data_IF_402563336300
#
_entry.id   IF_402563336300
#
_cell.length_a   1.000
_cell.length_b   1.000
_cell.length_c   1.000
_cell.angle_alpha   90.00
_cell.angle_beta   90.00
_cell.angle_gamma   90.00
#
_symmetry.space_group_name_H-M   'P 1'
#
loop_
_entity.id
_entity.type
_entity.pdbx_description
1 polymer ?
#
# COMPACT_ATOMS: atom_id res chain seq x y z
N UNK A 1 14.79 9.18 6.81
CA UNK A 1 15.64 7.94 6.51
C UNK A 1 17.69 7.82 6.88
N UNK A 2 17.76 7.19 7.99
CA UNK A 2 19.32 7.64 8.53
C UNK A 2 19.67 5.82 7.71
N UNK A 3 20.23 5.96 6.97
CA UNK A 3 21.19 4.93 6.25
C UNK A 3 22.69 5.49 6.55
N UNK A 4 23.28 4.30 7.50
CA UNK A 4 24.57 4.31 7.81
C UNK A 4 25.20 2.78 7.09
N UNK A 5 26.40 2.89 6.34
CA UNK A 5 26.96 2.22 5.46
C UNK A 5 28.32 2.04 6.58
N UNK A 6 28.01 0.49 7.04
CA UNK A 6 29.38 -0.27 7.57
C UNK A 6 30.05 -0.88 6.95
N UNK A 7 31.27 -0.86 7.43
CA UNK A 7 32.68 -1.81 6.96
C UNK A 7 32.80 -2.03 5.98
N UNK A 8 31.51 -3.79 5.93
CA UNK A 8 31.17 -4.84 5.38
C UNK A 8 30.25 -4.79 3.84
N UNK A 9 29.59 -3.27 3.66
CA UNK A 9 28.88 -2.81 2.12
C UNK A 9 27.62 -3.54 2.85
N UNK A 10 27.07 -4.28 3.62
CA UNK A 10 25.61 -4.43 4.27
C UNK A 10 24.85 -3.11 4.38
N UNK A 11 23.73 -2.82 4.19
CA UNK A 11 22.61 -1.62 4.35
C UNK A 11 22.37 -2.34 5.75
N UNK A 12 22.10 -2.15 6.69
CA UNK A 12 21.88 -2.64 8.04
C UNK A 12 20.62 -1.58 8.31
N UNK A 13 19.71 -1.49 8.14
CA UNK A 13 18.21 -1.01 8.44
C UNK A 13 18.31 -1.06 10.13
N UNK A 14 18.92 0.05 10.54
CA UNK A 14 18.81 0.13 11.95
C UNK A 14 17.23 0.19 12.83
N UNK A 15 16.95 1.00 12.03
CA UNK A 15 15.27 1.75 12.23
C UNK A 15 14.66 1.93 11.21
N UNK A 16 13.54 1.25 10.62
CA UNK A 16 12.48 2.11 9.28
C UNK A 16 11.11 2.31 10.78
N UNK A 17 11.11 3.15 11.88
CA UNK A 17 9.77 3.90 12.07
C UNK A 17 9.72 5.00 11.25
N UNK A 18 8.88 4.39 9.74
CA UNK A 18 8.37 5.16 9.13
C UNK A 18 6.94 6.24 9.57
N UNK A 19 6.94 7.16 10.35
CA UNK A 19 6.02 7.98 10.47
C UNK A 19 5.29 8.16 9.18
N UNK A 20 3.95 7.94 8.89
CA UNK A 20 3.34 8.10 7.51
C UNK A 20 3.21 9.44 7.24
N UNK A 21 3.02 10.16 8.35
CA UNK A 21 3.08 11.35 8.53
C UNK A 21 3.34 12.22 9.66
N UNK A 22 4.54 12.43 10.00
CA UNK A 22 5.11 12.87 10.86
C UNK A 22 6.36 14.10 9.98
N UNK A 23 6.04 14.91 9.65
CA UNK A 23 7.08 16.02 9.56
C UNK A 23 6.54 17.46 9.73
N UNK A 24 6.26 17.63 11.13
CA UNK A 24 6.12 19.31 11.73
C UNK A 24 6.71 20.69 10.45
N UNK A 25 7.96 20.09 10.30
CA UNK A 25 8.62 20.85 9.00
C UNK A 25 8.01 20.90 7.56
N UNK A 26 7.08 19.65 7.25
CA UNK A 26 7.17 19.86 5.41
C UNK A 26 5.09 20.56 5.91
N UNK A 27 4.27 20.46 7.07
CA UNK A 27 3.39 21.07 7.40
C UNK A 27 3.19 23.02 7.12
N UNK A 28 5.14 23.59 6.98
CA UNK A 28 5.04 24.76 6.98
C UNK A 28 4.55 25.12 5.45
N UNK A 29 4.68 24.24 4.48
CA UNK A 29 4.74 24.14 2.99
C UNK A 29 3.19 23.67 2.41
N UNK A 30 2.63 22.81 3.17
CA UNK A 30 0.90 22.60 2.88
C UNK A 30 0.13 23.09 4.23
N UNK A 31 -0.42 24.36 4.63
CA UNK A 31 -0.90 24.90 5.21
C UNK A 31 -2.38 24.31 5.40
N UNK A 32 -3.05 23.87 4.84
CA UNK A 32 -4.32 23.24 4.17
C UNK A 32 -4.83 21.97 4.48
N UNK A 33 -3.92 21.01 5.01
CA UNK A 33 -4.32 19.65 5.08
C UNK A 33 -3.97 19.36 6.67
N UNK A 34 -5.28 19.29 7.55
CA UNK A 34 -5.13 19.04 8.90
C UNK A 34 -4.46 17.42 9.35
N UNK A 35 -2.98 17.16 9.85
CA UNK A 35 -3.69 15.52 10.28
C UNK A 35 -4.51 15.15 10.45
N UNK A 36 -4.51 13.97 10.16
CA UNK A 36 -5.73 12.78 10.67
C UNK A 36 -5.33 12.98 11.97
N UNK A 37 -6.32 13.21 12.59
CA UNK A 37 -6.15 12.58 14.52
C UNK A 37 -7.03 11.26 14.45
N UNK A 38 -6.23 10.44 14.46
CA UNK A 38 -6.43 9.07 14.69
C UNK A 38 -7.69 9.44 16.35
N UNK A 39 -9.21 8.38 15.51
CA UNK A 39 -9.99 7.81 16.82
C UNK A 39 -9.07 7.07 17.97
N UNK A 40 -9.93 7.24 19.22
CA UNK A 40 -9.70 6.98 20.31
C UNK A 40 -9.13 5.61 20.50
N UNK A 41 -9.88 4.52 19.27
CA UNK A 41 -9.44 2.95 19.29
C UNK A 41 -8.28 3.11 18.03
N UNK A 42 -7.61 2.49 18.52
CA UNK A 42 -6.26 1.98 17.94
C UNK A 42 -5.42 0.68 17.69
N UNK A 43 -5.02 -0.01 16.98
CA UNK A 43 -4.96 -1.43 17.11
C UNK A 43 -3.41 -1.70 16.61
N UNK A 44 -2.62 -2.81 17.18
CA UNK A 44 -1.28 -2.90 16.92
C UNK A 44 -1.71 -4.93 16.66
N UNK A 45 -1.01 -4.78 15.40
CA UNK A 45 -0.61 -6.43 14.84
C UNK A 45 0.24 -6.05 13.84
N UNK A 46 0.32 -7.36 13.28
CA UNK A 46 1.46 -8.06 11.82
C UNK A 46 0.85 -7.55 10.86
N UNK A 47 1.54 -7.11 9.77
CA UNK A 47 1.41 -7.38 8.39
C UNK A 47 2.47 -7.96 7.78
N UNK A 48 2.46 -8.79 6.34
CA UNK A 48 3.58 -9.60 5.97
C UNK A 48 3.65 -9.07 4.35
N UNK A 49 4.88 -9.05 4.26
CA UNK A 49 5.14 -7.96 2.73
C UNK A 49 5.72 -9.06 2.01
N UNK A 50 5.04 -9.99 1.08
CA UNK A 50 5.47 -10.98 -0.07
C UNK A 50 6.76 -11.04 -0.63
N UNK A 51 7.24 -11.88 -0.01
CA UNK A 51 8.69 -12.37 -0.52
C UNK A 51 9.55 -13.35 -0.35
N UNK A 52 9.82 -14.59 -1.53
CA UNK A 52 10.23 -15.69 -1.73
C UNK A 52 11.73 -15.75 -1.84
N UNK A 53 12.43 -14.44 -2.08
CA UNK A 53 13.89 -14.94 -2.20
C UNK A 53 15.04 -14.98 -0.89
N UNK A 54 16.07 -14.94 -1.05
CA UNK A 54 16.96 -15.19 0.04
C UNK A 54 17.10 -14.07 0.79
N UNK A 55 16.91 -13.95 2.28
CA UNK A 55 16.82 -12.55 2.87
C UNK A 55 17.01 -12.66 4.04
N UNK A 56 17.78 -12.11 5.25
CA UNK A 56 17.73 -12.84 6.50
C UNK A 56 16.40 -11.85 7.40
N UNK A 57 15.33 -11.04 6.93
CA UNK A 57 14.42 -10.69 7.19
C UNK A 57 13.32 -11.42 6.94
N UNK A 58 13.34 -12.64 5.73
CA UNK A 58 12.47 -13.51 5.75
C UNK A 58 11.73 -14.53 6.71
N UNK A 59 10.73 -14.43 6.85
CA UNK A 59 10.01 -15.30 7.69
C UNK A 59 8.33 -15.70 6.84
N UNK A 60 7.98 -17.03 7.84
CA UNK A 60 7.09 -17.46 7.05
C UNK A 60 6.09 -17.58 8.03
N UNK A 61 4.87 -17.44 7.63
CA UNK A 61 3.52 -17.47 8.81
C UNK A 61 2.25 -18.08 8.12
N UNK A 62 2.14 -19.20 8.88
CA UNK A 62 1.05 -19.85 8.27
C UNK A 62 -0.19 -19.84 7.98
N UNK A 63 -0.35 -18.08 9.09
CA UNK A 63 -1.75 -18.13 8.99
C UNK A 63 -2.47 -16.65 8.07
N UNK A 64 -1.08 -16.31 7.64
CA UNK A 64 -1.52 -15.56 6.52
C UNK A 64 -1.38 -15.95 4.99
N UNK A 65 -2.89 -15.37 4.49
CA UNK A 65 -3.68 -16.18 3.02
C UNK A 65 -3.23 -15.79 2.17
N UNK A 66 -2.96 -14.45 2.18
CA UNK A 66 -2.03 -13.53 0.40
C UNK A 66 -0.85 -14.16 0.39
N UNK A 67 -0.46 -14.24 1.66
CA UNK A 67 1.20 -14.10 1.44
C UNK A 67 1.53 -14.74 2.82
N UNK A 68 2.58 -15.81 2.91
CA UNK A 68 2.78 -16.91 3.63
C UNK A 68 4.52 -16.81 4.21
N UNK A 69 5.22 -16.58 2.87
CA UNK A 69 6.60 -15.64 3.22
C UNK A 69 6.71 -14.97 2.77
N UNK A 70 7.69 -13.79 3.89
CA UNK A 70 7.74 -12.40 3.10
C UNK A 70 8.23 -11.85 4.82
N UNK A 71 8.69 -10.40 4.56
CA UNK A 71 9.05 -9.57 5.64
C UNK A 71 8.01 -9.03 6.57
N UNK A 72 8.17 -9.15 7.91
CA UNK A 72 7.48 -8.99 8.96
C UNK A 72 7.26 -7.82 9.09
N UNK A 73 6.32 -7.03 9.26
CA UNK A 73 6.33 -5.51 9.65
C UNK A 73 4.98 -5.51 10.83
N UNK A 74 5.68 -5.07 11.98
CA UNK A 74 4.01 -4.80 13.20
C UNK A 74 3.71 -3.05 12.75
N UNK A 75 2.64 -3.19 13.04
CA UNK A 75 1.97 -2.23 12.74
C UNK A 75 1.13 -1.20 13.62
N UNK A 76 0.72 0.11 13.25
CA UNK A 76 0.17 0.47 14.31
C UNK A 76 -1.19 1.23 13.32
N UNK A 77 -2.64 0.44 13.35
CA UNK A 77 -3.69 1.23 12.73
C UNK A 77 -4.90 1.84 13.11
N UNK A 78 -5.37 2.61 13.24
CA UNK A 78 -6.53 3.25 13.81
C UNK A 78 -7.84 2.10 13.35
N UNK A 79 -8.63 1.58 14.11
CA UNK A 79 -9.37 0.48 14.40
C UNK A 79 -10.29 0.33 13.30
N UNK A 80 -10.98 1.80 13.40
CA UNK A 80 -12.34 2.19 12.60
C UNK A 80 -11.92 1.95 10.89
N UNK A 81 -11.21 2.55 10.41
CA UNK A 81 -10.47 2.71 9.01
C UNK A 81 -9.83 1.80 8.50
N UNK A 82 -8.83 1.37 9.07
CA UNK A 82 -7.57 1.07 8.72
C UNK A 82 -6.73 1.60 8.26
N UNK A 83 -6.74 3.38 8.85
CA UNK A 83 -5.41 4.10 7.99
C UNK A 83 -3.97 3.71 9.01
N UNK A 84 -3.09 3.44 8.79
CA UNK A 84 -1.57 2.83 9.09
C UNK A 84 -1.22 3.99 9.51
N UNK A 85 -0.84 3.92 10.61
CA UNK A 85 0.21 5.32 11.26
C UNK A 85 1.42 5.60 11.31
N UNK A 86 2.10 3.99 11.78
CA UNK A 86 3.01 3.35 11.91
C UNK A 86 3.70 1.90 11.52
N UNK A 87 4.89 2.00 11.15
CA UNK A 87 5.03 0.54 10.49
C UNK A 87 6.71 0.57 11.25
N UNK A 88 7.09 -1.02 11.62
CA UNK A 88 8.41 -1.33 12.41
C UNK A 88 8.41 -2.42 11.59
N UNK A 89 9.82 -2.52 10.99
CA UNK A 89 10.30 -4.03 10.57
C UNK A 89 10.65 -5.18 11.50
N UNK A 90 10.40 -5.79 11.33
CA UNK A 90 10.60 -7.01 12.74
C UNK A 90 11.98 -7.66 11.86
N UNK A 91 13.17 -7.65 12.87
CA UNK A 91 14.49 -7.81 12.43
C UNK A 91 14.98 -9.59 12.84
N UNK A 92 13.71 -10.04 13.28
CA UNK A 92 14.23 -11.47 12.86
C UNK A 92 14.91 -11.93 14.61
N UNK A 93 15.38 -13.13 14.91
CA UNK A 93 16.29 -13.67 16.02
C UNK A 93 17.77 -12.95 16.04
N UNK A 94 18.10 -12.47 14.80
CA UNK A 94 19.49 -11.49 15.09
C UNK A 94 19.05 -10.31 15.71
N UNK A 95 18.55 -9.70 16.35
CA UNK A 95 18.17 -8.24 16.76
C UNK A 95 18.80 -8.87 18.18
N UNK A 96 20.29 -7.72 17.88
CA UNK A 96 21.01 -8.00 19.33
C UNK A 96 20.61 -6.50 20.39
N UNK A 97 19.51 -5.88 20.14
CA UNK A 97 18.93 -5.55 21.34
C UNK A 97 17.72 -5.66 22.12
N UNK A 98 17.67 -7.33 22.81
CA UNK A 98 16.61 -7.60 22.72
C UNK A 98 16.27 -6.75 24.57
N UNK A 99 14.81 -6.55 24.32
CA UNK A 99 14.09 -5.79 25.46
C UNK A 99 13.74 -6.84 26.63
N UNK A 100 14.27 -6.31 27.99
CA UNK A 100 13.90 -7.70 29.14
C UNK A 100 12.80 -8.39 29.20
N UNK A 101 11.32 -7.78 28.82
CA UNK A 101 9.90 -7.88 28.54
C UNK A 101 9.81 -8.82 27.31
N UNK A 102 10.70 -8.74 26.67
CA UNK A 102 10.50 -9.45 24.96
C UNK A 102 10.16 -8.39 24.43
N UNK A 103 10.33 -9.10 22.65
CA UNK A 103 10.38 -8.23 21.65
C UNK A 103 8.42 -7.73 21.42
N UNK A 104 7.79 -8.76 21.89
CA UNK A 104 6.28 -8.47 21.40
C UNK A 104 5.87 -6.88 22.08
N UNK A 105 6.00 -6.55 23.60
CA UNK A 105 6.25 -5.50 24.82
C UNK A 105 7.13 -4.29 24.23
N UNK A 106 8.25 -4.64 23.35
CA UNK A 106 9.15 -3.34 22.73
C UNK A 106 8.66 -3.01 21.69
N UNK A 107 8.05 -3.89 20.44
CA UNK A 107 7.39 -3.77 19.26
C UNK A 107 5.84 -2.38 19.59
N UNK A 108 5.17 -2.74 20.69
CA UNK A 108 3.88 -2.43 21.03
C UNK A 108 4.44 -0.96 21.96
N UNK A 109 5.25 -0.41 22.76
CA UNK A 109 5.67 0.05 22.99
C UNK A 109 6.12 1.55 22.17
N UNK A 110 7.33 0.72 21.31
CA UNK A 110 7.79 1.63 20.07
C UNK A 110 6.77 2.53 19.25
N UNK A 111 5.65 1.65 18.84
CA UNK A 111 5.28 1.73 17.91
C UNK A 111 3.57 2.73 18.55
N UNK A 112 3.30 2.49 19.96
CA UNK A 112 2.09 3.39 20.89
C UNK A 112 3.05 4.83 21.00
N UNK A 113 4.21 4.70 21.42
CA UNK A 113 5.02 6.02 22.01
C UNK A 113 4.76 7.39 21.82
N UNK A 114 4.16 7.95 20.37
CA UNK A 114 3.80 9.15 19.90
C UNK A 114 2.35 9.17 20.39
N UNK A 115 1.36 8.44 21.37
CA UNK A 115 0.19 8.08 21.39
C UNK A 115 -0.06 8.42 23.19
N UNK A 116 1.08 8.16 23.89
CA UNK A 116 1.28 8.30 24.91
C UNK A 116 0.48 9.53 25.61
N UNK A 117 -0.67 9.73 27.01
CA UNK A 117 -1.16 10.51 27.38
C UNK A 117 -2.53 11.05 26.10
N UNK A 118 -2.55 10.52 25.54
CA UNK A 118 -3.60 10.89 24.33
C UNK A 118 -4.78 9.76 24.93
N UNK A 119 -5.07 9.51 25.57
CA UNK A 119 -6.05 8.35 26.31
C UNK A 119 -6.21 7.82 25.17
N UNK A 120 -5.54 7.03 23.94
CA UNK A 120 -5.81 6.26 22.92
C UNK A 120 -6.19 4.77 24.36
N UNK A 121 -7.16 3.82 23.57
CA UNK A 121 -7.47 2.54 23.62
C UNK A 121 -6.56 1.50 22.33
N UNK A 122 -5.52 1.05 22.46
CA UNK A 122 -5.08 0.11 21.72
C UNK A 122 -4.99 -1.59 21.93
N UNK A 123 -5.61 -2.16 20.88
CA UNK A 123 -6.11 -3.40 20.58
C UNK A 123 -5.43 -4.01 20.42
N UNK A 124 -4.95 -5.48 20.83
CA UNK A 124 -3.24 -6.47 20.00
C UNK A 124 -3.89 -7.88 20.34
N UNK A 125 -3.41 -9.06 19.55
CA UNK A 125 -3.35 -10.29 19.86
C UNK A 125 -2.08 -10.62 21.10
N UNK A 126 -2.56 -11.84 21.65
CA UNK A 126 -2.14 -12.74 22.75
C UNK A 126 -0.58 -12.83 22.34
N UNK A 127 0.34 -12.84 21.11
CA UNK A 127 1.53 -12.81 21.05
C UNK A 127 2.21 -11.51 21.55
N UNK A 128 1.41 -10.12 21.37
CA UNK A 128 1.98 -8.85 21.88
C UNK A 128 1.44 -9.24 23.27
N UNK A 129 0.45 -9.19 24.10
CA UNK A 129 -0.16 -8.92 25.34
C UNK A 129 0.55 -9.54 26.70
N UNK A 130 1.12 -8.85 27.56
CA UNK A 130 1.43 -9.06 28.73
C UNK A 130 0.74 -8.32 29.96
N UNK A 131 0.77 -9.14 31.33
CA UNK A 131 0.32 -7.90 32.16
C UNK A 131 0.93 -6.94 32.65
N UNK A 132 2.88 -6.71 32.42
CA UNK A 132 3.71 -5.62 32.77
C UNK A 132 3.16 -4.97 31.48
N UNK A 133 3.32 -4.99 30.11
CA UNK A 133 2.90 -4.26 28.74
C UNK A 133 1.21 -3.22 29.41
N UNK A 134 0.47 -3.80 30.13
CA UNK A 134 -1.14 -3.29 29.87
C UNK A 134 -0.86 -2.46 31.38
N UNK A 135 0.35 -2.87 32.36
CA UNK A 135 0.25 -2.18 33.20
C UNK A 135 1.03 -0.37 32.62
N UNK A 136 2.14 -0.78 32.08
CA UNK A 136 3.51 0.11 31.74
C UNK A 136 2.34 1.20 30.55
N UNK A 137 1.69 0.27 29.79
CA UNK A 137 0.77 1.70 28.98
C UNK A 137 -0.14 2.14 29.79
N UNK A 138 -1.06 1.84 30.95
CA UNK A 138 -1.63 2.53 31.60
C UNK A 138 -0.91 3.42 32.31
N UNK A 139 0.27 3.54 32.64
CA UNK A 139 0.98 4.19 33.63
C UNK A 139 1.05 5.47 32.64
N UNK A 140 0.99 5.26 31.52
CA UNK A 140 1.66 6.24 30.31
C UNK A 140 -0.06 6.76 29.35
N UNK A 141 -0.88 6.71 30.05
CA UNK A 141 -2.64 7.39 29.69
C UNK A 141 -2.86 6.94 28.54
N UNK A 142 -2.53 5.51 28.41
CA UNK A 142 -3.00 4.77 27.68
C UNK A 142 -3.84 3.77 27.92
N UNK A 143 -4.66 3.31 27.18
CA UNK A 143 -6.19 2.19 27.87
C UNK A 143 -5.21 0.80 26.74
N UNK A 144 -5.48 -0.22 26.72
CA UNK A 144 -5.20 -1.33 26.32
C UNK A 144 -6.11 -2.77 26.54
N UNK A 145 -6.30 -3.30 25.70
CA UNK A 145 -7.39 -4.50 25.48
C UNK A 145 -6.06 -5.58 24.90
N UNK A 146 -6.53 -6.93 25.01
CA UNK A 146 -5.53 -8.13 24.13
C UNK A 146 -6.37 -9.00 24.71
N UNK A 147 -6.09 -10.44 23.84
CA UNK A 147 -6.10 -11.59 24.09
C UNK A 147 -4.51 -12.11 24.48
N UNK A 148 -4.56 -12.91 25.97
CA UNK A 148 -3.83 -13.27 26.24
C UNK A 148 -3.61 -14.81 25.93
N UNK A 149 -2.28 -15.39 26.27
CA UNK A 149 -1.98 -16.89 26.43
C UNK A 149 -1.92 -17.04 27.82
N UNK A 150 -2.87 -17.80 28.62
CA UNK A 150 -2.99 -18.20 30.36
C UNK A 150 -1.85 -18.46 30.50
N UNK A 151 -0.87 -19.35 30.01
CA UNK A 151 0.37 -19.60 30.36
C UNK A 151 1.89 -18.49 30.96
N UNK A 152 1.17 -17.06 29.97
CA UNK A 152 1.68 -15.80 30.21
C UNK A 152 2.15 -14.91 31.70
N UNK A 153 3.31 -15.25 31.94
CA UNK A 153 3.88 -15.09 33.67
C UNK A 153 2.75 -13.64 33.68
N UNK A 154 2.65 -13.94 35.26
CA UNK A 154 1.67 -12.44 35.81
C UNK A 154 -0.18 -13.02 35.76
N UNK A 155 -0.49 -13.97 35.10
CA UNK A 155 -1.43 -14.84 35.46
C UNK A 155 -1.97 -15.87 36.49
N UNK A 156 -3.32 -15.73 36.69
CA UNK A 156 -3.32 -16.31 37.68
C UNK A 156 -3.49 -17.81 37.24
N UNK A 157 -3.03 -18.83 37.96
CA UNK A 157 -2.91 -20.23 38.13
C UNK A 157 -4.33 -20.54 37.61
N UNK A 158 -5.36 -20.36 38.36
CA UNK A 158 -6.46 -20.97 37.96
C UNK A 158 -7.32 -20.58 36.47
N UNK A 159 -6.56 -19.78 35.47
CA UNK A 159 -7.08 -19.43 34.34
C UNK A 159 -6.16 -20.44 33.56
N UNK A 160 -5.37 -21.71 33.70
CA UNK A 160 -4.41 -22.52 32.95
C UNK A 160 -5.26 -24.11 33.35
N UNK A 161 -5.63 -23.90 34.27
CA UNK A 161 -6.46 -25.53 34.58
C UNK A 161 -8.28 -25.24 34.90
N UNK A 162 -8.69 -24.52 34.35
CA UNK A 162 -10.19 -23.96 34.82
C UNK A 162 -10.90 -24.69 33.50
N UNK A 163 -12.04 -26.12 33.67
CA UNK A 163 -13.11 -26.56 33.65
C UNK A 163 -14.00 -25.94 33.73
N UNK A 164 -15.07 -25.45 33.30
CA UNK A 164 -15.73 -24.67 33.25
C UNK A 164 -16.85 -24.61 31.82
N UNK A 165 -18.09 -24.66 32.28
CA UNK A 165 -19.40 -25.15 30.89
C UNK A 165 -18.85 -24.02 30.14
N UNK A 166 -19.22 -23.84 28.97
CA UNK A 166 -19.52 -22.70 27.65
C UNK A 166 -20.54 -21.77 28.29
N UNK A 167 -19.81 -20.19 28.35
CA UNK A 167 -21.15 -19.14 28.69
C UNK A 167 -20.14 -18.29 29.82
N UNK A 168 -19.21 -19.42 30.61
CA UNK A 168 -18.78 -18.91 31.56
C UNK A 168 -17.71 -17.94 31.68
N UNK A 169 -17.92 -17.09 32.78
CA UNK A 169 -16.78 -15.91 32.62
C UNK A 169 -16.70 -15.76 34.12
N UNK A 170 -15.06 -15.96 34.58
CA UNK A 170 -14.08 -16.03 35.38
C UNK A 170 -13.34 -14.38 35.23
N UNK A 171 -13.15 -13.80 36.26
CA UNK A 171 -12.49 -12.21 36.26
C UNK A 171 -11.73 -12.12 37.64
N UNK A 172 -10.17 -11.97 36.81
CA UNK A 172 -9.63 -11.69 38.41
C UNK A 172 -9.07 -10.00 38.18
N UNK A 173 -9.18 -9.43 38.98
CA UNK A 173 -8.61 -7.53 39.00
C UNK A 173 -7.15 -7.99 39.83
N UNK A 174 -6.34 -7.06 39.40
CA UNK A 174 -5.18 -6.49 40.22
C UNK A 174 -4.73 -5.24 39.89
N UNK A 175 -5.07 -4.08 40.80
CA UNK A 175 -5.55 -2.91 40.47
C UNK A 175 -6.21 -2.26 39.24
N UNK A 176 -5.50 -2.20 38.25
CA UNK A 176 -6.52 -1.32 37.18
C UNK A 176 -6.33 -2.43 36.15
N UNK A 177 -5.61 -3.61 36.50
CA UNK A 177 -5.43 -4.42 35.62
C UNK A 177 -6.89 -5.26 35.85
N UNK A 178 -7.72 -6.09 34.60
CA UNK A 178 -8.26 -6.69 34.60
C UNK A 178 -8.16 -8.02 33.86
N UNK A 179 -7.66 -9.33 34.56
CA UNK A 179 -8.10 -10.41 33.95
C UNK A 179 -8.92 -10.94 33.77
N UNK A 180 -9.70 -11.80 32.42
CA UNK A 180 -11.36 -12.80 31.97
C UNK A 180 -10.92 -13.68 30.95
N UNK A 181 -11.31 -14.50 31.67
CA UNK A 181 -11.05 -16.12 30.82
C UNK A 181 -12.85 -15.91 30.57
N UNK A 182 -12.74 -16.04 29.22
CA UNK A 182 -14.64 -16.74 29.12
C UNK A 182 -14.70 -17.97 28.33
N UNK A 183 -15.43 -18.73 28.12
CA UNK A 183 -15.53 -19.92 27.61
C UNK A 183 -16.50 -19.48 26.64
N UNK A 184 -16.28 -19.96 25.29
CA UNK A 184 -16.75 -20.25 24.11
C UNK A 184 -16.93 -21.28 23.63
N UNK A 185 -16.58 -21.53 22.46
CA UNK A 185 -15.60 -23.00 22.13
C UNK A 185 -14.58 -23.53 22.35
N UNK A 186 -13.90 -21.98 22.72
CA UNK A 186 -12.18 -22.51 23.83
C UNK A 186 -11.89 -21.31 24.54
N UNK A 187 -11.73 -21.81 25.50
CA UNK A 187 -10.74 -20.94 26.47
C UNK A 187 -10.21 -19.55 26.00
N UNK A 188 -10.67 -18.46 26.31
CA UNK A 188 -10.36 -17.38 25.66
C UNK A 188 -9.79 -16.54 26.91
N UNK A 189 -8.68 -15.78 26.82
CA UNK A 189 -8.25 -15.12 28.06
C UNK A 189 -7.98 -13.35 27.33
N UNK A 190 -8.56 -13.00 28.26
CA UNK A 190 -8.25 -11.36 27.64
C UNK A 190 -7.76 -10.67 29.10
N UNK A 191 -7.11 -9.66 28.66
CA UNK A 191 -6.28 -8.36 29.30
C UNK A 191 -7.17 -7.66 28.95
N UNK A 192 -7.67 -6.35 30.18
CA UNK A 192 -8.12 -4.78 29.59
C UNK A 192 -7.67 -4.10 30.93
N UNK A 193 -7.66 -2.76 30.51
CA UNK A 193 -7.42 -1.54 31.55
C UNK A 193 -8.63 -0.98 31.41
N UNK A 194 -9.49 -0.84 30.57
CA UNK A 194 -10.14 0.27 30.58
C UNK A 194 -12.18 -0.78 30.06
N UNK A 195 -12.42 -2.06 30.55
CA UNK A 195 -13.60 -2.37 30.39
C UNK A 195 -13.75 -3.06 31.89
N UNK A 196 -15.26 -3.35 31.72
CA UNK A 196 -15.88 -4.02 32.74
C UNK A 196 -15.79 -5.32 31.86
N UNK A 197 -16.16 -6.27 33.08
CA UNK A 197 -16.80 -7.60 33.00
C UNK A 197 -18.10 -7.96 32.64
N UNK A 198 -18.89 -6.25 32.23
CA UNK A 198 -20.73 -6.80 32.00
C UNK A 198 -20.74 -7.51 31.01
N UNK A 199 -21.85 -8.37 31.47
CA UNK A 199 -22.08 -9.06 30.51
C UNK A 199 -22.90 -8.24 28.98
N UNK A 200 -22.87 -8.69 27.96
CA UNK A 200 -23.60 -8.12 26.90
C UNK A 200 -24.11 -9.02 25.88
N UNK A 201 -25.40 -8.51 25.76
CA UNK A 201 -26.62 -10.07 24.46
C UNK A 201 -25.22 -9.10 23.05
N UNK A 202 -25.37 -10.34 22.68
CA UNK A 202 -24.61 -10.33 21.04
C UNK A 202 -25.55 -11.18 20.04
N UNK A 203 -25.92 -11.02 18.79
CA UNK A 203 -26.03 -12.24 18.04
C UNK A 203 -24.82 -12.70 17.38
N UNK A 204 -25.08 -13.82 16.66
CA UNK A 204 -24.24 -14.54 16.48
C UNK A 204 -24.22 -14.53 14.96
N UNK A 205 -23.26 -14.86 14.21
CA UNK A 205 -23.70 -15.22 12.87
C UNK A 205 -24.51 -15.93 12.23
N UNK A 206 -25.41 -16.75 13.18
CA UNK A 206 -26.62 -17.72 13.06
C UNK A 206 -28.22 -17.13 13.67
N UNK A 207 -27.94 -15.80 13.91
CA UNK A 207 -29.11 -15.35 14.17
C UNK A 207 -29.41 -15.36 15.45
N UNK A 208 -28.71 -16.02 16.37
CA UNK A 208 -29.22 -16.67 17.87
C UNK A 208 -28.45 -15.74 18.77
N UNK A 209 -29.24 -15.08 19.52
CA UNK A 209 -29.01 -14.26 21.02
C UNK A 209 -27.78 -14.96 21.75
N UNK A 210 -26.44 -14.49 21.70
CA UNK A 210 -25.77 -15.14 23.06
C UNK A 210 -25.06 -14.44 23.89
N UNK A 211 -24.80 -14.35 25.04
CA UNK A 211 -24.10 -13.65 26.56
C UNK A 211 -23.05 -14.00 26.47
N UNK A 212 -22.31 -12.69 26.15
CA UNK A 212 -20.79 -12.64 26.10
C UNK A 212 -20.02 -11.60 26.84
N UNK A 213 -19.11 -11.53 27.60
CA UNK A 213 -18.45 -10.10 28.18
C UNK A 213 -18.26 -8.77 26.84
N UNK A 214 -18.34 -7.78 27.54
CA UNK A 214 -18.62 -6.29 27.00
C UNK A 214 -17.12 -5.83 26.49
N UNK A 215 -16.37 -6.80 26.92
CA UNK A 215 -14.40 -6.90 26.23
C UNK A 215 -14.73 -7.45 25.27
N UNK A 216 -15.35 -8.75 24.76
CA UNK A 216 -15.29 -9.41 24.22
C UNK A 216 -16.18 -8.58 22.61
N UNK A 217 -16.80 -7.83 22.78
CA UNK A 217 -17.54 -6.61 21.90
C UNK A 217 -16.40 -6.08 21.74
N UNK A 218 -16.06 -5.41 22.26
CA UNK A 218 -14.90 -3.83 21.93
C UNK A 218 -13.54 -4.91 20.94
N UNK A 219 -13.16 -6.16 21.59
CA UNK A 219 -12.03 -6.36 21.12
C UNK A 219 -12.10 -6.79 20.07
N UNK A 220 -13.52 -7.42 19.81
CA UNK A 220 -14.18 -7.96 18.09
C UNK A 220 -14.30 -6.76 16.93
N UNK A 221 -14.55 -6.06 17.51
CA UNK A 221 -14.84 -4.02 17.19
C UNK A 221 -13.40 -3.85 16.31
N UNK A 222 -12.56 -3.73 17.63
CA UNK A 222 -11.09 -2.75 17.32
C UNK A 222 -9.98 -3.70 16.91
N UNK A 223 -10.16 -4.98 16.89
CA UNK A 223 -9.13 -5.73 16.08
C UNK A 223 -8.67 -6.03 14.95
N UNK A 224 -9.93 -5.84 14.22
CA UNK A 224 -9.65 -6.07 12.51
C UNK A 224 -9.29 -4.36 12.22
N UNK A 225 -8.51 -3.71 12.03
CA UNK A 225 -8.66 -2.44 11.75
C UNK A 225 -7.12 -2.83 10.96
N UNK A 226 -6.15 -3.43 11.34
CA UNK A 226 -5.22 -3.81 10.91
C UNK A 226 -4.80 -4.38 9.28
N UNK A 227 -6.15 -5.37 9.47
CA UNK A 227 -6.26 -6.64 8.51
C UNK A 227 -7.29 -5.29 7.39
N UNK A 228 -8.46 -4.62 7.90
CA UNK A 228 -9.03 -3.98 7.03
C UNK A 228 -7.75 -3.08 6.20
N UNK A 229 -7.04 -2.34 6.70
CA UNK A 229 -5.56 -1.90 5.82
C UNK A 229 -5.28 -2.71 4.89
N UNK A 230 -5.28 -4.12 5.41
CA UNK A 230 -4.29 -5.15 4.69
C UNK A 230 -5.12 -5.43 3.37
N UNK A 231 -6.09 -5.11 3.26
CA UNK A 231 -7.21 -5.73 2.55
C UNK A 231 -6.95 -4.45 1.15
N UNK A 232 -6.97 -3.27 1.46
CA UNK A 232 -7.03 -2.26 0.85
C UNK A 232 -5.63 -2.25 0.03
N UNK A 233 -4.62 -2.26 0.72
CA UNK A 233 -2.88 -2.51 0.46
C UNK A 233 -2.91 -3.98 -1.07
N UNK A 234 -3.70 -5.31 -0.29
CA UNK A 234 -3.71 -6.30 -1.48
C UNK A 234 -3.83 -5.99 -2.81
N UNK A 235 -5.37 -5.17 -2.86
CA UNK A 235 -5.73 -4.81 -4.20
C UNK A 235 -4.32 -4.12 -5.32
N UNK A 236 -3.58 -3.85 -4.63
CA UNK A 236 -2.83 -2.40 -5.61
C UNK A 236 -0.90 -2.48 -5.37
N UNK A 237 -1.71 -4.10 -4.54
CA UNK A 237 0.34 -4.34 -4.53
C UNK A 237 0.77 -4.69 -5.72
N UNK A 238 1.93 -3.93 -6.21
CA UNK A 238 3.15 -4.64 -6.95
C UNK A 238 3.37 -5.97 -7.59
N UNK A 239 2.91 -6.95 -8.77
CA UNK A 239 2.96 -8.06 -8.60
C UNK A 239 4.69 -8.25 -9.33
N UNK A 240 5.71 -7.24 -8.54
CA UNK A 240 7.04 -7.71 -9.17
C UNK A 240 7.73 -8.82 -8.72
N UNK A 241 8.39 -9.67 -10.09
CA UNK A 241 9.31 -10.80 -9.86
C UNK A 241 10.30 -10.79 -9.80
N UNK A 242 11.28 -11.43 -9.00
CA UNK A 242 13.05 -11.39 -9.00
C UNK A 242 13.95 -9.75 -8.50
N UNK A 243 12.91 -8.74 -7.54
CA UNK A 243 13.08 -7.98 -6.67
C UNK A 243 13.41 -7.81 -5.76
N UNK A 244 14.95 -7.21 -5.14
CA UNK A 244 15.64 -7.33 -3.92
C UNK A 244 14.34 -6.81 -2.75
N UNK A 245 14.45 -7.45 -1.37
CA UNK A 245 13.65 -7.19 -0.69
C UNK A 245 13.35 -5.70 -0.13
N UNK A 246 14.04 -4.98 -0.41
CA UNK A 246 13.94 -3.41 0.04
C UNK A 246 13.05 -2.67 -1.23
N UNK A 247 12.99 -3.34 -1.92
CA UNK A 247 12.33 -2.85 -3.23
C UNK A 247 10.82 -2.74 -2.80
N UNK A 248 10.16 -4.08 -2.42
CA UNK A 248 9.22 -5.04 -2.49
C UNK A 248 8.73 -4.08 -1.11
N UNK A 249 9.74 -3.77 0.28
CA UNK A 249 8.89 -2.87 1.03
C UNK A 249 9.25 -1.37 0.57
N UNK A 250 9.75 -0.83 0.26
CA UNK A 250 9.40 0.64 -0.07
C UNK A 250 8.41 0.48 -1.67
N UNK A 251 7.96 -0.47 -1.94
CA UNK A 251 6.56 -0.14 -2.81
C UNK A 251 5.47 -0.83 -2.08
N UNK A 252 6.05 -1.19 -1.11
CA UNK A 252 4.21 -1.68 -0.03
C UNK A 252 4.17 -0.23 0.93
N UNK A 253 5.48 0.53 1.29
CA UNK A 253 5.04 1.75 1.84
C UNK A 253 4.36 2.75 0.99
N UNK A 254 5.02 3.02 -0.50
CA UNK A 254 3.94 3.65 -1.26
C UNK A 254 2.72 3.59 -1.46
N UNK A 255 1.99 1.87 -1.20
CA UNK A 255 0.95 1.45 -1.18
C UNK A 255 0.29 2.40 -0.33
N UNK A 256 1.02 1.76 0.90
CA UNK A 256 0.34 2.57 2.36
C UNK A 256 -0.08 3.86 1.77
N UNK A 257 0.95 4.44 1.76
CA UNK A 257 0.66 5.88 1.55
C UNK A 257 -0.30 6.93 0.67
N UNK A 258 -0.31 5.74 -0.82
CA UNK A 258 -2.05 5.63 -1.36
C UNK A 258 -3.23 5.50 -1.02
N UNK A 259 -3.49 4.49 0.09
CA UNK A 259 -4.09 4.23 0.40
C UNK A 259 -4.48 4.79 2.42
N UNK A 260 -3.84 5.27 2.66
CA UNK A 260 -3.89 6.50 3.90
C UNK A 260 -4.39 7.61 2.94
N UNK A 261 -3.99 8.26 1.82
CA UNK A 261 -4.82 8.98 1.21
C UNK A 261 -5.93 8.92 1.07
N UNK A 262 -5.92 7.60 0.43
CA UNK A 262 -7.72 7.55 0.11
C UNK A 262 -8.85 7.46 1.33
N UNK A 263 -8.31 6.86 2.57
CA UNK A 263 -8.83 6.97 3.89
C UNK A 263 -9.25 8.28 4.26
N UNK A 264 -7.84 8.85 4.07
CA UNK A 264 -8.17 10.94 4.40
C UNK A 264 -9.18 11.43 3.32
N UNK A 265 -8.90 11.05 2.34
CA UNK A 265 -9.70 11.98 1.22
C UNK A 265 -11.73 11.03 1.54
N UNK A 266 -11.90 10.26 1.73
CA UNK A 266 -13.28 9.51 1.95
C UNK A 266 -13.64 10.15 3.46
N UNK A 267 -12.84 10.52 4.36
CA UNK A 267 -13.20 11.47 5.66
C UNK A 267 -13.32 12.83 5.43
N UNK A 268 -12.35 13.36 4.79
CA UNK A 268 -12.86 14.91 4.45
C UNK A 268 -14.28 14.68 3.68
N UNK A 269 -13.96 14.02 2.36
CA UNK A 269 -15.25 14.41 1.67
C UNK A 269 -16.62 13.73 1.68
N UNK A 270 -17.34 14.35 2.71
CA UNK A 270 -18.47 13.94 3.43
C UNK A 270 -19.78 14.23 1.93
N UNK A 271 -19.32 15.02 1.53
CA UNK A 271 -20.84 15.85 0.85
C UNK A 271 -20.62 15.12 -0.96
N UNK A 272 -20.12 14.81 -1.16
CA UNK A 272 -19.77 14.53 -2.70
C UNK A 272 -19.49 13.18 -3.06
N UNK A 273 -20.38 12.45 -4.06
CA UNK A 273 -20.04 11.49 -4.58
C UNK A 273 -18.50 10.87 -4.41
N UNK A 274 -18.19 10.09 -3.73
CA UNK A 274 -17.28 9.38 -3.08
C UNK A 274 -16.40 8.39 -4.45
N UNK A 275 -15.11 8.93 -4.97
CA UNK A 275 -14.81 8.12 -5.76
C UNK A 275 -14.52 6.85 -5.15
N UNK A 276 -14.50 5.69 -5.83
CA UNK A 276 -13.97 4.54 -6.10
C UNK A 276 -12.51 4.49 -5.73
N UNK A 277 -12.06 3.59 -4.96
CA UNK A 277 -10.75 3.43 -4.75
C UNK A 277 -9.65 2.91 -5.87
N UNK A 278 -10.39 2.68 -7.01
CA UNK A 278 -9.81 2.60 -8.43
C UNK A 278 -9.80 3.32 -8.93
N UNK A 279 -10.74 4.60 -8.66
CA UNK A 279 -10.74 5.60 -9.71
C UNK A 279 -10.25 6.78 -8.87
N UNK A 280 -10.20 6.85 -7.66
CA UNK A 280 -8.83 7.25 -6.87
C UNK A 280 -7.79 7.09 -7.17
N UNK A 281 -7.07 6.10 -7.12
CA UNK A 281 -5.68 5.33 -7.78
C UNK A 281 -5.49 6.47 -9.33
N UNK A 282 -6.57 6.23 -9.58
CA UNK A 282 -5.96 6.37 -11.18
C UNK A 282 -6.30 7.88 -11.35
N UNK A 283 -6.60 8.98 -10.48
CA UNK A 283 -6.80 10.31 -10.27
C UNK A 283 -4.64 10.26 -9.77
N UNK A 284 -4.76 9.90 -8.66
CA UNK A 284 -3.27 10.13 -8.26
C UNK A 284 -2.33 10.01 -9.36
N UNK A 285 -2.33 8.57 -10.02
CA UNK A 285 -1.48 8.29 -11.37
C UNK A 285 -1.39 9.09 -12.24
N UNK A 286 -2.59 9.68 -12.82
CA UNK A 286 -2.86 11.05 -13.69
C UNK A 286 -1.70 12.13 -13.01
N UNK A 287 -1.76 12.39 -11.97
CA UNK A 287 -1.72 13.78 -11.15
C UNK A 287 -0.35 13.40 -11.40
N UNK A 288 0.37 12.22 -10.65
CA UNK A 288 1.46 12.04 -10.65
C UNK A 288 2.22 12.02 -12.24
N UNK A 289 1.84 11.85 -12.94
CA UNK A 289 2.90 11.57 -14.25
C UNK A 289 2.35 12.67 -14.70
N UNK A 290 1.29 13.68 -14.56
CA UNK A 290 1.17 15.16 -14.91
C UNK A 290 1.66 15.47 -15.82
N UNK A 291 2.55 16.70 -16.66
CA UNK A 291 3.26 16.83 -17.96
C UNK A 291 4.41 16.62 -18.18
N UNK A 292 5.54 15.30 -17.14
CA UNK A 292 6.68 14.63 -17.46
C UNK A 292 6.96 14.07 -18.72
N UNK A 293 5.83 13.71 -19.09
CA UNK A 293 5.75 13.04 -20.15
C UNK A 293 5.70 14.20 -21.38
N UNK A 294 5.69 15.49 -21.49
CA UNK A 294 6.18 16.56 -22.15
C UNK A 294 7.38 17.21 -22.20
N UNK A 295 8.14 17.03 -21.28
CA UNK A 295 9.63 17.62 -21.32
C UNK A 295 10.36 16.53 -21.98
N UNK A 296 9.86 15.55 -22.04
CA UNK A 296 11.02 14.21 -22.61
C UNK A 296 10.86 14.11 -24.43
N UNK A 297 9.36 14.93 -24.93
CA UNK A 297 9.14 15.18 -26.30
C UNK A 297 10.37 15.66 -27.18
N UNK A 298 11.44 15.88 -26.77
CA UNK A 298 12.68 16.61 -27.13
C UNK A 298 14.00 15.55 -27.57
N UNK A 299 13.12 14.35 -27.31
CA UNK A 299 14.63 13.48 -28.03
C UNK A 299 13.34 12.31 -29.12
N UNK A 300 13.55 12.76 -30.28
CA UNK A 300 13.24 11.77 -31.14
C UNK A 300 11.52 11.94 -31.30
N UNK A 301 10.98 12.67 -32.31
CA UNK A 301 9.39 12.89 -32.76
C UNK A 301 8.90 11.34 -32.89
N UNK A 302 8.40 11.48 -31.87
CA UNK A 302 6.86 10.11 -32.39
C UNK A 302 5.76 11.13 -32.74
N UNK A 303 5.62 10.72 -34.21
CA UNK A 303 4.24 11.30 -34.84
C UNK A 303 3.29 11.31 -33.60
N UNK A 304 3.03 12.73 -33.08
CA UNK A 304 1.43 12.73 -32.45
C UNK A 304 0.41 13.27 -33.32
N UNK A 305 -0.42 11.80 -32.93
CA UNK A 305 -1.92 11.51 -33.59
C UNK A 305 -2.38 13.14 -33.65
N UNK A 306 -2.30 14.15 -34.20
CA UNK A 306 -3.12 15.09 -34.05
C UNK A 306 -4.34 14.77 -35.25
N UNK A 307 -5.70 14.95 -35.03
CA UNK A 307 -6.80 14.78 -36.02
C UNK A 307 -6.55 15.75 -36.99
N UNK A 308 -5.32 15.24 -38.18
CA UNK A 308 -5.63 16.03 -39.71
C UNK A 308 -6.98 15.38 -40.36
N UNK A 309 -8.19 16.16 -39.71
CA UNK A 309 -9.02 15.12 -40.63
C UNK A 309 -9.52 16.06 -42.03
N UNK A 310 -8.53 17.29 -42.09
CA UNK A 310 -8.78 17.89 -43.56
C UNK A 310 -7.65 17.96 -44.47
N UNK A 311 -6.57 17.98 -43.74
CA UNK A 311 -5.22 18.74 -44.31
C UNK A 311 -4.47 17.22 -44.97
N UNK A 312 -4.69 16.24 -45.00
CA UNK A 312 -3.50 14.99 -45.00
C UNK A 312 -3.79 14.41 -46.51
N UNK A 313 -4.78 14.65 -47.12
CA UNK A 313 -5.04 14.01 -48.52
C UNK A 313 -4.41 14.82 -49.59
N UNK A 314 -3.57 15.98 -49.59
CA UNK A 314 -3.47 15.99 -50.31
C UNK A 314 -1.71 15.46 -50.64
N UNK A 315 -1.08 14.68 -51.84
CA UNK A 315 -0.26 14.78 -52.39
C UNK A 315 0.20 16.01 -52.76
N UNK A 316 1.59 16.20 -52.12
CA UNK A 316 2.45 17.12 -53.32
C UNK A 316 3.43 16.91 -53.30
N UNK A 317 4.62 17.52 -54.69
CA UNK A 317 5.88 17.38 -54.76
C UNK A 317 7.18 18.48 -54.28
N UNK A 318 7.76 17.90 -53.54
CA UNK A 318 8.70 18.66 -52.68
C UNK A 318 10.05 17.84 -52.84
N UNK A 319 10.94 18.93 -53.09
CA UNK A 319 12.56 18.81 -53.34
C UNK A 319 13.12 18.12 -52.42
N UNK A 320 13.42 17.14 -52.79
CA UNK A 320 14.76 15.83 -51.99
C UNK A 320 15.78 16.49 -51.32
N UNK A 321 15.54 16.28 -49.94
CA UNK A 321 16.34 17.09 -48.83
C UNK A 321 17.91 16.82 -48.45
N UNK A 322 18.32 15.85 -49.19
CA UNK A 322 19.80 15.26 -49.34
C UNK A 322 20.23 15.27 -50.19
N UNK A 323 19.66 16.07 -51.24
CA UNK A 323 20.41 16.72 -52.74
C UNK A 323 20.41 15.54 -53.46
N UNK A 324 20.92 14.36 -52.74
CA UNK A 324 20.51 12.99 -53.58
C UNK A 324 19.54 12.64 -55.25
N UNK A 325 19.53 12.67 -56.13
CA UNK A 325 18.73 12.69 -57.43
C UNK A 325 18.60 11.39 -57.09
N UNK A 326 16.90 10.89 -57.09
CA UNK A 326 16.28 9.26 -57.20
C UNK A 326 15.93 9.17 -58.52
N UNK A 327 15.43 8.02 -58.95
CA UNK A 327 15.16 7.60 -59.88
C UNK A 327 13.89 7.82 -60.07
N UNK A 328 12.32 8.52 -61.17
CA UNK A 328 10.94 8.28 -61.43
C UNK A 328 10.83 6.76 -61.51
N UNK A 329 9.66 6.31 -60.00
CA UNK A 329 9.28 4.84 -60.39
C UNK A 329 8.64 4.49 -61.11
N UNK A 330 7.90 5.71 -61.83
CA UNK A 330 6.62 5.50 -63.53
C UNK A 330 7.97 5.06 -64.13
N UNK A 331 8.88 5.46 -64.67
CA UNK A 331 10.10 6.21 -65.30
C UNK A 331 10.67 4.86 -65.84
N UNK A 332 11.15 4.56 -64.60
CA UNK A 332 12.67 3.45 -64.18
C UNK A 332 11.68 1.88 -64.75
N UNK A 333 10.27 1.90 -64.86
CA UNK A 333 9.59 0.83 -64.88
C UNK A 333 9.51 0.08 -66.24
N UNK A 334 9.47 1.20 -67.06
CA UNK A 334 9.11 1.60 -68.84
C UNK A 334 9.96 1.50 -69.79
N UNK A 335 10.57 2.11 -69.56
CA UNK A 335 11.84 2.87 -70.53
C UNK A 335 13.27 2.78 -70.28
N UNK A 336 14.02 1.92 -70.59
CA UNK A 336 15.38 1.91 -70.54
C UNK A 336 16.66 2.92 -70.82
N UNK A 337 15.70 3.93 -71.34
CA UNK A 337 16.69 4.95 -72.22
C UNK A 337 16.20 6.29 -71.26
N UNK A 338 15.23 6.69 -70.68
CA UNK A 338 15.46 7.81 -69.98
C UNK A 338 15.24 7.66 -68.11
N UNK A 339 17.09 7.72 -67.78
CA UNK A 339 17.41 7.66 -66.73
C UNK A 339 17.21 8.89 -66.38
N UNK A 340 16.26 9.74 -65.88
CA UNK A 340 15.86 11.06 -65.38
C UNK A 340 16.22 10.65 -63.87
N UNK A 341 17.31 10.93 -63.49
CA UNK A 341 17.50 11.63 -62.02
C UNK A 341 16.94 13.06 -61.50
N UNK A 342 16.29 12.81 -60.91
CA UNK A 342 15.04 13.56 -60.68
C UNK A 342 15.38 14.16 -59.35
N UNK A 343 15.45 15.24 -58.86
CA UNK A 343 15.42 16.05 -57.60
C UNK A 343 13.69 15.99 -56.62
N UNK A 344 12.86 15.85 -57.78
CA UNK A 344 11.88 15.70 -56.58
C UNK A 344 11.45 14.83 -55.94
N UNK A 345 10.62 14.61 -55.32
CA UNK A 345 10.02 13.60 -54.53
C UNK A 345 8.53 13.45 -53.75
N UNK A 346 7.82 12.71 -53.27
CA UNK A 346 6.59 12.48 -52.74
C UNK A 346 6.76 12.70 -51.63
N UNK A 347 6.59 13.17 -50.44
CA UNK A 347 7.00 13.16 -49.16
C UNK A 347 6.32 12.30 -48.20
N UNK A 348 4.65 11.95 -48.67
CA UNK A 348 3.77 10.76 -47.98
C UNK A 348 4.16 9.59 -48.67
N UNK A 349 4.36 9.03 -49.92
CA UNK A 349 4.37 8.17 -50.64
C UNK A 349 6.21 7.75 -50.68
N UNK A 350 7.07 8.46 -50.18
CA UNK A 350 8.55 8.08 -49.97
C UNK A 350 9.13 7.76 -51.13
N UNK A 351 8.48 8.13 -52.47
CA UNK A 351 8.82 8.20 -53.79
C UNK A 351 9.24 9.12 -54.40
N UNK A 352 10.73 9.22 -55.76
CA UNK A 352 10.90 9.95 -56.75
C UNK A 352 9.94 10.08 -57.89
N UNK A 353 8.89 11.30 -58.30
CA UNK A 353 8.45 10.72 -59.34
C UNK A 353 8.96 12.59 -59.90
N UNK A 354 8.82 12.49 -61.26
CA UNK A 354 8.50 13.44 -62.25
C UNK A 354 8.06 14.31 -62.55
N UNK A 355 7.99 15.96 -62.25
CA UNK A 355 7.26 16.96 -62.53
C UNK A 355 6.31 16.77 -63.55
N UNK A 356 4.73 17.04 -63.33
CA UNK A 356 3.75 16.70 -64.41
C UNK A 356 2.82 15.21 -64.41
N UNK A 357 3.25 14.44 -65.60
CA UNK A 357 2.11 13.17 -65.89
C UNK A 357 2.61 11.90 -64.82
N UNK A 358 3.80 11.42 -64.09
CA UNK A 358 3.89 10.85 -63.42
C UNK A 358 3.32 10.82 -62.03
N UNK A 359 3.85 12.42 -61.35
CA UNK A 359 3.18 12.50 -60.35
C UNK A 359 1.41 12.34 -59.85
N UNK A 360 1.04 13.39 -61.29
CA UNK A 360 -0.64 13.32 -61.17
C UNK A 360 -0.85 12.18 -61.27
N UNK A 361 -0.91 11.04 -62.24
CA UNK A 361 -1.35 9.83 -62.23
C UNK A 361 -1.08 8.85 -60.91
N UNK A 362 0.14 9.20 -59.79
CA UNK A 362 0.04 8.49 -59.04
C UNK A 362 -0.65 8.95 -57.92
N UNK A 363 -1.14 10.37 -57.63
CA UNK A 363 -1.89 11.00 -57.19
C UNK A 363 -3.54 10.36 -57.09
N UNK A 364 -3.74 10.36 -58.35
CA UNK A 364 -4.90 9.41 -58.57
C UNK A 364 -5.45 8.03 -58.13
N UNK A 365 -4.06 6.66 -58.22
CA UNK A 365 -4.24 5.65 -58.04
C UNK A 365 -3.87 5.63 -56.69
N UNK A 366 -3.17 6.67 -55.88
CA UNK A 366 -2.89 6.42 -54.22
C UNK A 366 -3.99 6.49 -53.56
N UNK A 367 -4.89 7.76 -53.87
CA UNK A 367 -6.16 8.16 -53.43
C UNK A 367 -7.55 7.25 -53.48
N UNK A 368 -7.33 6.60 -55.03
CA UNK A 368 -8.43 5.11 -54.53
C UNK A 368 -8.07 4.03 -53.73
N UNK A 369 -6.76 3.44 -53.98
CA UNK A 369 -6.35 2.77 -52.71
C UNK A 369 -6.59 2.91 -51.58
N UNK A 370 -7.00 4.06 -51.03
CA UNK A 370 -7.56 4.57 -49.73
C UNK A 370 -8.79 4.88 -49.14
N UNK A 371 -9.52 4.62 -50.46
CA UNK A 371 -11.42 4.69 -50.36
C UNK A 371 -11.57 3.67 -50.37
N UNK A 372 -11.00 2.24 -50.66
CA UNK A 372 -11.83 0.76 -51.00
C UNK A 372 -10.78 0.80 -49.41
#
# INVERSE_FOLDING_TARGET
MSLDRSYDGQWHIKQMSIFLLKDEQTQSKHKNVPPLKLSQNIVVDERIVGFKGRHVLKQYISNKKAHRWGAKLFVLAESRTGYTHQINVYKGKRNTERHPNGQGYKSVMDLVRPHFGKNHHVTMDNWFSSPKLMNDLRNRGTYATGTVIARRKGLPASFKTARLPKGSVVVKSQRDLLAILYVDRRNVTFLTTSENARTVRKVNSKGRVVSAPSVVHKYNQTMGGVDLGDQLLLKFEPQFKGVKLWRKILFNLLTTATVNAYICYRNCFLVQRKLDHVKFQNAVVRGLIGDFRGGNRRRGRRPDNIPIANAIRMHFLDVIPDGKRRKCVKCSGYNKYRKSRISTWCSVCGVGLCVGRCFREKKISCCIKQMS
#
